data_IF_091370139977
#
_entry.id   IF_091370139977
#
_cell.length_a   1.000
_cell.length_b   1.000
_cell.length_c   1.000
_cell.angle_alpha   90.00
_cell.angle_beta   90.00
_cell.angle_gamma   90.00
#
_symmetry.space_group_name_H-M   'P 1'
#
loop_
_entity.id
_entity.type
_entity.pdbx_description
1 polymer ?
#
# COMPACT_ATOMS: atom_id res chain seq x y z
N UNK A 1 8.20 21.36 11.72
CA UNK A 1 8.17 23.04 12.70
C UNK A 1 7.06 23.66 12.35
N UNK A 2 6.40 23.79 11.09
CA UNK A 2 4.77 24.57 10.89
C UNK A 2 4.23 23.58 11.92
N UNK A 3 3.81 22.30 11.80
CA UNK A 3 3.28 21.73 12.68
C UNK A 3 2.97 21.87 14.07
N UNK A 4 4.55 22.05 14.76
CA UNK A 4 4.69 22.69 16.35
C UNK A 4 4.09 23.95 16.48
N UNK A 5 4.00 24.63 15.67
CA UNK A 5 3.56 25.81 15.94
C UNK A 5 1.87 26.03 16.24
N UNK A 6 1.57 25.10 16.08
CA UNK A 6 0.00 24.98 16.09
C UNK A 6 -0.32 23.62 17.45
N UNK A 7 0.92 23.44 18.16
CA UNK A 7 0.60 21.78 19.00
C UNK A 7 -0.19 22.49 20.10
N UNK A 8 -0.28 24.29 20.54
CA UNK A 8 -1.19 24.74 21.58
C UNK A 8 -2.68 24.69 20.89
N UNK A 9 -2.88 25.13 19.69
CA UNK A 9 -4.37 24.80 19.26
C UNK A 9 -5.01 23.35 19.69
N UNK A 10 -4.34 22.32 19.65
CA UNK A 10 -4.51 21.30 19.78
C UNK A 10 -4.39 20.40 21.60
N UNK A 11 -3.94 21.28 22.06
CA UNK A 11 -3.39 21.09 23.51
C UNK A 11 -2.32 20.00 23.85
N UNK A 12 -2.03 20.12 22.80
CA UNK A 12 -0.63 19.36 22.72
C UNK A 12 0.55 19.88 23.22
N UNK A 13 1.42 19.50 24.00
CA UNK A 13 2.65 19.47 24.96
C UNK A 13 3.59 18.61 25.14
N UNK A 14 4.79 18.52 25.56
CA UNK A 14 5.72 17.84 26.11
C UNK A 14 5.07 17.23 27.69
N UNK A 15 5.30 16.29 28.48
CA UNK A 15 5.20 15.78 29.55
C UNK A 15 6.75 15.70 30.47
N UNK A 16 6.39 16.20 31.24
CA UNK A 16 7.39 15.92 32.11
C UNK A 16 8.55 14.73 32.02
N UNK A 17 7.85 13.54 31.92
CA UNK A 17 8.81 12.09 31.68
C UNK A 17 9.18 12.68 30.34
N UNK A 18 8.65 13.32 29.06
CA UNK A 18 8.98 12.96 27.52
C UNK A 18 10.14 14.54 27.63
N UNK A 19 10.08 15.41 28.95
CA UNK A 19 10.85 15.79 28.49
C UNK A 19 12.86 15.52 29.16
N UNK A 20 12.72 14.63 30.51
CA UNK A 20 13.45 13.99 30.71
C UNK A 20 14.24 13.11 30.25
N UNK A 21 13.38 12.01 29.21
CA UNK A 21 13.72 10.98 28.00
C UNK A 21 14.38 11.85 27.17
N UNK A 22 14.28 12.92 26.64
CA UNK A 22 14.68 14.02 25.52
C UNK A 22 15.99 14.44 25.97
N UNK A 23 16.05 14.68 27.54
CA UNK A 23 17.46 14.96 27.97
C UNK A 23 18.67 14.83 28.04
N UNK A 24 17.52 13.11 28.38
CA UNK A 24 18.64 11.68 28.94
C UNK A 24 19.15 11.29 27.29
N UNK A 25 18.30 11.13 26.25
CA UNK A 25 18.77 10.71 24.74
C UNK A 25 19.85 11.51 24.11
N UNK A 26 19.63 12.84 24.90
CA UNK A 26 20.68 14.08 23.61
C UNK A 26 22.31 13.97 24.72
N UNK A 27 22.12 14.15 25.87
CA UNK A 27 23.09 13.40 26.77
C UNK A 27 24.21 11.68 25.92
N UNK A 28 23.25 11.13 26.13
CA UNK A 28 23.45 9.89 25.74
C UNK A 28 24.62 10.25 24.42
N UNK A 29 23.51 10.82 23.40
CA UNK A 29 24.18 11.09 22.11
C UNK A 29 25.29 12.04 21.80
N UNK A 30 25.65 12.77 23.00
CA UNK A 30 26.21 13.14 22.83
C UNK A 30 28.20 12.99 23.61
N UNK A 31 27.84 11.66 24.40
CA UNK A 31 28.52 10.55 24.85
C UNK A 31 28.98 9.31 23.86
N UNK A 32 27.91 8.87 23.03
CA UNK A 32 28.12 8.35 21.99
C UNK A 32 28.80 8.96 20.58
N UNK A 33 28.73 9.76 20.53
CA UNK A 33 29.41 10.42 19.27
C UNK A 33 30.81 11.60 19.46
N UNK A 34 31.72 11.53 18.92
CA UNK A 34 33.15 12.13 18.95
C UNK A 34 32.90 13.60 18.38
N UNK A 35 33.24 14.35 18.74
CA UNK A 35 33.11 15.87 18.59
C UNK A 35 33.50 16.25 17.13
N UNK A 36 34.04 15.27 16.06
CA UNK A 36 33.94 15.47 14.72
C UNK A 36 32.77 15.11 14.16
N UNK A 37 32.01 14.27 14.86
CA UNK A 37 30.59 13.70 14.20
C UNK A 37 29.37 14.67 14.27
N UNK A 38 29.75 14.96 15.72
CA UNK A 38 28.94 16.25 16.72
C UNK A 38 28.67 17.69 15.46
N UNK A 39 29.99 17.80 15.14
CA UNK A 39 30.66 19.24 14.24
C UNK A 39 29.68 19.02 12.59
N UNK A 40 30.10 17.48 12.28
CA UNK A 40 29.23 17.45 11.08
C UNK A 40 27.54 17.66 11.09
N UNK A 41 27.19 16.75 12.10
CA UNK A 41 25.85 16.96 12.00
C UNK A 41 25.11 18.23 12.62
N UNK A 42 26.17 18.81 13.51
CA UNK A 42 25.58 20.05 14.03
C UNK A 42 24.92 19.70 15.40
N UNK A 43 25.39 18.50 15.74
CA UNK A 43 25.05 17.50 17.33
C UNK A 43 25.40 17.85 18.36
N UNK A 44 25.70 19.11 18.77
CA UNK A 44 25.74 19.35 20.00
C UNK A 44 24.51 19.26 20.67
N UNK A 45 24.86 19.34 21.93
CA UNK A 45 23.23 18.51 22.91
C UNK A 45 21.85 19.43 23.50
N UNK A 46 22.17 20.61 22.86
CA UNK A 46 21.17 22.25 22.97
C UNK A 46 20.42 21.62 21.28
N UNK A 47 21.18 21.32 20.37
CA UNK A 47 20.28 20.93 19.32
C UNK A 47 19.66 19.62 18.63
N UNK A 48 20.21 18.60 19.73
CA UNK A 48 19.65 17.41 19.61
C UNK A 48 18.39 17.74 20.29
N UNK A 49 18.08 18.36 21.36
CA UNK A 49 17.03 18.71 22.41
C UNK A 49 16.16 19.39 21.54
N UNK A 50 16.04 20.34 20.89
CA UNK A 50 15.37 20.84 19.85
C UNK A 50 14.75 19.65 19.05
N UNK A 51 15.85 19.01 18.43
CA UNK A 51 15.45 18.45 17.53
C UNK A 51 14.37 17.07 17.81
N UNK A 52 14.46 16.13 19.35
CA UNK A 52 13.72 15.74 19.55
C UNK A 52 12.69 15.86 20.07
N UNK A 53 12.80 17.23 20.86
CA UNK A 53 11.45 17.83 20.82
C UNK A 53 10.33 18.18 19.93
N UNK A 54 10.92 18.42 18.86
CA UNK A 54 10.65 19.16 17.52
C UNK A 54 9.31 17.78 16.83
N UNK A 55 10.32 16.37 17.25
CA UNK A 55 10.08 15.04 16.42
C UNK A 55 8.91 14.54 17.61
N UNK A 56 9.22 14.91 18.98
CA UNK A 56 7.75 14.30 19.86
C UNK A 56 6.84 15.15 19.83
N UNK A 57 6.57 16.53 19.62
CA UNK A 57 5.79 17.02 19.27
C UNK A 57 4.97 17.26 17.84
N UNK A 58 5.72 16.46 17.21
CA UNK A 58 5.15 16.24 15.54
C UNK A 58 4.24 15.03 15.89
N UNK A 59 4.60 14.25 16.17
CA UNK A 59 4.28 12.97 16.28
C UNK A 59 2.72 12.47 17.38
N UNK A 60 3.00 13.38 18.46
CA UNK A 60 1.62 13.84 19.31
C UNK A 60 1.22 14.75 18.27
N UNK A 61 0.94 15.99 17.66
CA UNK A 61 0.68 16.16 16.54
C UNK A 61 -0.33 15.79 15.58
N UNK A 62 0.36 14.54 15.20
CA UNK A 62 -0.31 13.31 14.17
C UNK A 62 -1.37 12.75 14.58
N UNK A 63 -1.23 12.63 15.61
CA UNK A 63 -2.37 12.01 16.64
C UNK A 63 -3.58 12.69 17.11
N UNK A 64 -3.24 13.55 17.06
CA UNK A 64 -4.14 14.97 17.73
C UNK A 64 -5.13 15.99 16.12
N UNK A 65 -4.23 15.67 15.13
CA UNK A 65 -5.14 15.97 13.87
C UNK A 65 -5.69 14.96 13.12
N UNK A 66 -5.48 13.82 13.10
CA UNK A 66 -6.10 12.70 13.09
C UNK A 66 -7.34 12.64 13.88
N UNK A 67 -7.72 13.14 14.84
CA UNK A 67 -8.65 12.63 15.84
C UNK A 67 -10.14 13.29 15.07
N UNK A 68 -10.82 12.30 15.77
CA UNK A 68 -11.96 12.98 15.19
C UNK A 68 -12.76 12.30 13.66
N UNK A 69 -11.87 11.26 12.58
CA UNK A 69 -11.96 11.27 11.48
C UNK A 69 -12.97 9.63 11.56
N UNK A 70 -14.31 10.08 11.25
CA UNK A 70 -15.68 8.76 10.79
C UNK A 70 -14.80 7.48 11.15
N UNK A 71 -14.26 6.75 11.76
CA UNK A 71 -14.05 5.73 11.87
C UNK A 71 -14.86 3.96 11.22
N UNK A 72 -16.33 4.87 11.27
CA UNK A 72 -16.91 3.65 10.90
C UNK A 72 -16.86 3.43 9.04
N UNK A 73 -16.76 2.36 9.05
CA UNK A 73 -17.11 1.80 7.54
C UNK A 73 -17.85 1.00 7.44
N UNK A 74 -18.67 0.65 6.64
CA UNK A 74 -19.60 -0.23 6.19
C UNK A 74 -19.26 -1.77 6.03
N UNK A 75 -19.68 -2.92 5.85
CA UNK A 75 -18.96 -3.97 5.08
C UNK A 75 -18.83 -3.11 3.72
N UNK A 76 -20.37 -2.73 3.06
CA UNK A 76 -20.84 -2.24 2.00
C UNK A 76 -19.86 -1.14 0.69
N UNK A 77 -19.48 -0.35 1.90
CA UNK A 77 -18.45 0.19 1.48
C UNK A 77 -16.91 -0.30 1.42
N UNK A 78 -16.59 -1.40 1.95
CA UNK A 78 -15.23 -1.90 2.06
C UNK A 78 -15.55 -3.56 1.53
N UNK A 79 -16.61 -4.17 1.38
CA UNK A 79 -16.81 -5.05 0.49
C UNK A 79 -15.30 -5.84 -0.12
N UNK A 80 -14.98 -6.85 -0.09
CA UNK A 80 -13.87 -7.82 -0.59
C UNK A 80 -14.35 -8.80 -1.34
N UNK A 81 -13.92 -9.19 -2.90
CA UNK A 81 -13.91 -10.63 -3.24
C UNK A 81 -12.78 -11.58 -3.43
N UNK A 82 -12.87 -12.57 -3.11
CA UNK A 82 -11.82 -12.91 -3.95
C UNK A 82 -11.90 -14.52 -4.30
N UNK A 83 -10.84 -14.40 -5.68
CA UNK A 83 -10.62 -15.39 -6.47
C UNK A 83 -9.25 -16.24 -6.53
N UNK A 84 -9.60 -17.70 -7.59
CA UNK A 84 -8.22 -18.08 -8.00
C UNK A 84 -8.11 -18.12 -9.43
N UNK A 85 -6.77 -17.48 -9.45
CA UNK A 85 -6.62 -17.37 -11.13
C UNK A 85 -5.73 -17.47 -11.40
N UNK A 86 -5.32 -18.21 -12.61
CA UNK A 86 -4.82 -18.62 -13.67
C UNK A 86 -3.72 -17.61 -14.52
N UNK A 87 -2.61 -17.22 -15.05
CA UNK A 87 -2.22 -16.88 -16.37
C UNK A 87 -1.04 -17.74 -17.10
N UNK A 88 -1.89 -17.66 -18.14
CA UNK A 88 -0.94 -18.47 -19.55
C UNK A 88 -0.44 -17.13 -20.18
N UNK A 89 1.01 -17.18 -19.69
CA UNK A 89 1.27 -15.91 -20.40
C UNK A 89 1.84 -15.61 -21.41
N UNK A 90 1.87 -14.66 -22.38
CA UNK A 90 2.81 -14.49 -23.50
C UNK A 90 4.14 -14.44 -23.56
N UNK A 91 4.91 -14.38 -22.11
CA UNK A 91 6.07 -14.10 -22.32
C UNK A 91 6.85 -15.41 -21.56
N UNK A 92 7.92 -15.60 -22.29
CA UNK A 92 8.40 -17.01 -21.96
C UNK A 92 9.92 -16.41 -21.58
N UNK A 93 10.77 -17.20 -20.47
CA UNK A 93 12.18 -16.78 -20.38
C UNK A 93 12.91 -18.16 -20.84
N UNK A 94 14.12 -17.76 -21.42
CA UNK A 94 14.83 -18.61 -22.28
C UNK A 94 16.04 -19.41 -21.46
N UNK A 95 16.35 -20.55 -21.54
CA UNK A 95 17.28 -20.77 -21.12
C UNK A 95 19.20 -19.56 -20.16
N UNK A 96 19.04 -19.06 -21.17
CA UNK A 96 19.78 -17.76 -20.77
C UNK A 96 19.41 -16.16 -19.80
N UNK A 97 17.78 -16.47 -19.23
CA UNK A 97 17.60 -15.61 -18.79
C UNK A 97 16.36 -14.49 -19.46
N UNK A 98 16.84 -14.64 -20.84
CA UNK A 98 15.83 -13.50 -21.63
C UNK A 98 14.70 -13.80 -21.66
N UNK A 99 13.96 -12.88 -21.78
CA UNK A 99 12.76 -12.79 -21.94
C UNK A 99 12.21 -12.53 -23.51
N UNK A 100 11.51 -13.21 -23.94
CA UNK A 100 10.64 -13.46 -25.29
C UNK A 100 9.56 -13.36 -25.56
N UNK A 101 8.67 -12.68 -26.53
CA UNK A 101 7.18 -12.74 -26.43
C UNK A 101 6.79 -13.66 -27.58
N UNK A 102 5.72 -14.58 -27.26
CA UNK A 102 5.37 -15.53 -28.04
C UNK A 102 4.81 -14.59 -29.47
N UNK A 103 5.21 -15.98 -30.49
CA UNK A 103 5.02 -15.41 -31.67
C UNK A 103 3.13 -15.55 -32.00
N UNK A 104 2.47 -14.58 -32.84
CA UNK A 104 1.31 -15.28 -32.76
C UNK A 104 0.59 -16.38 -33.48
N UNK A 105 1.17 -17.64 -33.53
CA UNK A 105 0.99 -18.74 -33.69
C UNK A 105 0.92 -19.17 -32.37
N UNK A 106 2.39 -19.16 -31.95
CA UNK A 106 1.90 -19.64 -30.46
C UNK A 106 1.08 -19.30 -29.00
N UNK A 107 0.96 -17.90 -29.79
CA UNK A 107 -0.24 -17.23 -28.82
C UNK A 107 -1.71 -17.78 -28.88
N UNK A 108 -2.11 -18.34 -30.56
CA UNK A 108 -3.04 -19.37 -30.53
C UNK A 108 -3.51 -20.64 -30.61
N UNK A 109 -2.13 -21.06 -30.34
CA UNK A 109 -2.06 -22.08 -29.83
C UNK A 109 -2.23 -22.03 -28.10
N UNK A 110 -1.45 -21.44 -27.24
CA UNK A 110 -2.06 -21.33 -25.88
C UNK A 110 -3.17 -21.17 -25.88
N UNK A 111 -4.04 -20.32 -26.20
CA UNK A 111 -5.56 -19.82 -26.19
C UNK A 111 -6.47 -20.97 -26.29
N UNK A 112 -5.88 -22.00 -27.00
CA UNK A 112 -6.67 -23.34 -27.29
C UNK A 112 -6.32 -24.11 -26.21
N UNK A 113 -5.33 -23.90 -25.64
CA UNK A 113 -4.95 -24.44 -24.19
C UNK A 113 -5.18 -24.36 -23.47
N UNK A 114 -5.36 -23.37 -23.08
CA UNK A 114 -6.39 -22.64 -22.10
C UNK A 114 -7.67 -22.54 -21.93
N UNK A 115 -8.62 -22.28 -23.48
CA UNK A 115 -10.11 -22.80 -23.59
C UNK A 115 -10.13 -24.38 -22.96
N UNK A 116 -9.60 -25.38 -23.36
CA UNK A 116 -9.21 -26.89 -22.76
C UNK A 116 -9.61 -26.82 -20.96
N UNK A 117 -8.65 -26.23 -20.30
CA UNK A 117 -8.15 -25.77 -19.32
C UNK A 117 -9.62 -24.81 -18.18
N UNK A 118 -10.54 -23.86 -19.12
CA UNK A 118 -11.55 -23.66 -18.80
C UNK A 118 -12.58 -24.29 -18.55
N UNK A 119 -12.85 -24.96 -19.90
CA UNK A 119 -13.85 -26.25 -20.07
C UNK A 119 -13.66 -26.72 -18.65
N UNK A 120 -12.54 -27.68 -18.27
CA UNK A 120 -12.49 -28.50 -17.06
C UNK A 120 -12.15 -27.79 -16.03
N UNK A 121 -12.14 -26.32 -15.50
CA UNK A 121 -12.76 -25.71 -14.29
C UNK A 121 -14.55 -25.35 -14.44
N UNK A 122 -14.71 -25.06 -15.61
CA UNK A 122 -16.31 -25.09 -15.42
C UNK A 122 -17.03 -26.39 -15.58
N UNK A 123 -16.03 -27.22 -15.46
CA UNK A 123 -16.45 -28.88 -15.74
C UNK A 123 -16.56 -29.01 -14.00
N UNK A 124 -16.24 -28.36 -12.95
CA UNK A 124 -16.16 -28.10 -11.73
C UNK A 124 -14.61 -29.28 -11.17
N UNK A 125 -13.53 -28.97 -11.87
CA UNK A 125 -12.34 -29.90 -11.44
C UNK A 125 -11.84 -28.32 -10.87
N UNK A 126 -10.96 -29.00 -9.73
CA UNK A 126 -10.05 -27.77 -8.77
C UNK A 126 -9.37 -27.35 -9.61
N UNK A 127 -9.16 -26.11 -8.98
CA UNK A 127 -7.91 -24.86 -9.59
C UNK A 127 -6.36 -25.46 -9.84
N UNK A 128 -6.47 -26.34 -8.35
CA UNK A 128 -4.67 -26.57 -8.28
C UNK A 128 -4.48 -27.51 -9.37
N UNK A 129 -5.38 -28.76 -9.38
CA UNK A 129 -4.95 -29.85 -10.26
C UNK A 129 -5.14 -29.48 -11.44
N UNK A 130 -5.95 -28.28 -11.95
CA UNK A 130 -6.07 -27.50 -13.24
C UNK A 130 -4.99 -26.91 -13.43
N UNK A 131 -4.42 -26.36 -12.49
CA UNK A 131 -2.79 -25.49 -12.59
C UNK A 131 -1.51 -26.66 -12.58
N UNK A 132 -1.95 -27.59 -12.28
CA UNK A 132 -0.50 -28.56 -11.70
C UNK A 132 -0.56 -29.10 -13.43
N UNK A 133 -1.45 -29.42 -13.76
CA UNK A 133 -1.62 -30.19 -14.86
C UNK A 133 -1.13 -28.97 -16.38
N UNK A 134 -1.18 -27.63 -15.92
CA UNK A 134 -1.05 -27.05 -17.39
C UNK A 134 0.54 -26.29 -17.11
N UNK A 135 1.19 -26.88 -15.66
CA UNK A 135 2.62 -26.65 -15.58
C UNK A 135 2.45 -25.04 -14.62
N UNK A 136 1.15 -24.51 -14.50
CA UNK A 136 1.27 -22.95 -13.44
C UNK A 136 1.20 -23.29 -12.04
N UNK A 137 0.71 -22.47 -11.74
CA UNK A 137 0.73 -22.14 -9.85
C UNK A 137 -0.66 -20.95 -9.90
N UNK A 138 -1.65 -21.96 -9.45
CA UNK A 138 -2.95 -20.99 -9.19
C UNK A 138 -2.51 -19.98 -7.95
N UNK A 139 -2.69 -19.16 -8.33
CA UNK A 139 -2.87 -17.44 -7.30
C UNK A 139 -4.06 -17.08 -6.98
N UNK A 140 -4.18 -16.03 -5.88
CA UNK A 140 -5.04 -15.77 -5.25
C UNK A 140 -4.87 -14.15 -5.68
N UNK A 141 -6.01 -13.63 -5.13
CA UNK A 141 -6.41 -12.42 -5.15
C UNK A 141 -7.52 -11.97 -4.62
N UNK A 142 -7.34 -10.82 -3.51
CA UNK A 142 -8.85 -10.24 -3.18
C UNK A 142 -9.15 -8.77 -4.10
N UNK A 143 -10.22 -8.42 -4.43
CA UNK A 143 -10.54 -6.97 -4.87
C UNK A 143 -12.02 -6.66 -4.89
N UNK A 144 -12.12 -5.32 -5.06
CA UNK A 144 -13.21 -5.15 -5.36
C UNK A 144 -13.92 -4.46 -7.19
N UNK A 145 -15.06 -3.26 -7.63
CA UNK A 145 -14.92 -3.04 -9.19
C UNK A 145 -13.94 -2.12 -8.92
N UNK A 146 -13.14 -1.51 -7.88
CA UNK A 146 -11.88 -0.42 -8.44
C UNK A 146 -10.47 -0.94 -8.62
N UNK A 147 -10.49 -2.26 -8.24
CA UNK A 147 -9.03 -2.64 -8.14
C UNK A 147 -8.67 -3.17 -9.76
N UNK A 148 -7.30 -2.97 -9.56
CA UNK A 148 -6.62 -2.80 -11.53
C UNK A 148 -5.64 -3.61 -11.37
N UNK A 149 -5.56 -4.84 -10.31
CA UNK A 149 -4.26 -5.72 -10.05
C UNK A 149 -5.51 -7.39 -9.75
N UNK A 150 -4.44 -8.18 -10.09
CA UNK A 150 -3.54 -8.13 -11.10
C UNK A 150 -3.66 -7.53 -12.55
N UNK A 151 -4.64 -8.23 -12.92
CA UNK A 151 -5.26 -7.20 -14.37
C UNK A 151 -7.00 -6.88 -14.70
N UNK A 152 -7.39 -5.59 -15.21
CA UNK A 152 -8.49 -4.73 -14.84
C UNK A 152 -9.65 -5.43 -15.37
N UNK A 153 -8.89 -6.16 -16.45
CA UNK A 153 -9.90 -6.80 -17.56
C UNK A 153 -10.49 -8.41 -16.99
N UNK A 154 -9.00 -9.08 -16.11
CA UNK A 154 -9.87 -10.24 -15.12
C UNK A 154 -10.36 -9.27 -13.94
N UNK A 155 -10.20 -8.39 -13.13
CA UNK A 155 -11.03 -7.88 -12.53
C UNK A 155 -12.25 -7.88 -12.56
N UNK A 156 -12.85 -7.01 -13.96
CA UNK A 156 -14.32 -6.94 -14.17
C UNK A 156 -15.04 -8.48 -14.44
N UNK A 157 -14.39 -9.22 -15.44
CA UNK A 157 -14.43 -10.55 -15.40
C UNK A 157 -15.02 -11.14 -14.22
N UNK A 158 -14.60 -11.05 -13.35
CA UNK A 158 -14.45 -12.14 -12.01
C UNK A 158 -15.49 -11.02 -11.23
N UNK A 159 -15.59 -9.82 -10.91
CA UNK A 159 -16.45 -9.41 -10.19
C UNK A 159 -18.44 -9.22 -11.06
N UNK A 160 -18.04 -9.76 -12.12
CA UNK A 160 -20.08 -9.92 -13.09
C UNK A 160 -19.84 -11.75 -12.34
N UNK A 161 -19.20 -12.12 -11.58
CA UNK A 161 -19.52 -13.69 -11.30
C UNK A 161 -20.74 -13.30 -10.06
N UNK A 162 -21.40 -13.95 -9.86
CA UNK A 162 -22.29 -14.04 -9.01
C UNK A 162 -22.03 -15.03 -7.76
N UNK A 163 -22.06 -16.43 -8.01
CA UNK A 163 -21.57 -17.45 -7.37
C UNK A 163 -20.46 -18.23 -6.95
N UNK A 164 -20.33 -18.55 -5.66
CA UNK A 164 -19.06 -18.55 -5.02
C UNK A 164 -18.57 -20.07 -6.11
N UNK A 165 -17.77 -20.32 -6.57
CA UNK A 165 -17.30 -21.65 -7.46
C UNK A 165 -17.37 -21.31 -9.18
N UNK A 166 -18.18 -20.02 -9.27
CA UNK A 166 -18.11 -19.69 -10.51
C UNK A 166 -16.87 -19.39 -11.42
N UNK A 167 -17.03 -19.64 -12.54
CA UNK A 167 -15.34 -19.73 -13.70
C UNK A 167 -15.57 -18.39 -14.51
N UNK A 168 -15.13 -17.64 -14.80
CA UNK A 168 -14.86 -16.81 -16.17
C UNK A 168 -15.14 -17.12 -17.47
N UNK A 169 -15.25 -16.60 -18.23
CA UNK A 169 -14.22 -17.23 -19.81
C UNK A 169 -12.79 -16.87 -19.59
N UNK A 170 -12.16 -17.25 -20.88
CA UNK A 170 -11.02 -17.35 -21.16
C UNK A 170 -10.84 -16.01 -20.90
N UNK A 171 -10.12 -14.65 -20.54
CA UNK A 171 -9.91 -12.83 -20.72
C UNK A 171 -8.29 -12.99 -21.23
N UNK A 172 -8.51 -12.51 -22.27
CA UNK A 172 -7.19 -12.01 -23.67
C UNK A 172 -6.87 -10.98 -22.74
N UNK A 173 -5.80 -10.66 -22.44
CA UNK A 173 -5.28 -9.73 -22.32
C UNK A 173 -3.99 -9.15 -22.80
N UNK A 174 -2.50 -8.10 -22.71
CA UNK A 174 -1.70 -7.78 -22.92
C UNK A 174 -0.20 -8.71 -22.67
N UNK A 175 -0.74 -9.23 -21.61
CA UNK A 175 0.10 -10.14 -20.51
C UNK A 175 -0.07 -11.53 -20.70
N UNK A 176 -0.96 -12.43 -21.13
CA UNK A 176 -1.18 -13.41 -21.29
C UNK A 176 -2.92 -13.23 -21.16
N UNK A 177 -3.58 -14.76 -20.88
CA UNK A 177 -4.95 -14.97 -20.94
C UNK A 177 -4.61 -15.77 -19.68
N UNK A 178 -6.29 -15.23 -18.92
CA UNK A 178 -6.65 -15.02 -17.13
C UNK A 178 -7.97 -16.48 -17.49
N UNK A 179 -7.61 -17.29 -16.70
CA UNK A 179 -9.08 -17.94 -16.11
C UNK A 179 -9.43 -17.39 -14.68
N UNK A 180 -10.10 -17.11 -14.09
CA UNK A 180 -10.78 -16.93 -12.64
C UNK A 180 -12.17 -17.74 -12.11
N UNK A 181 -11.82 -18.17 -11.17
CA UNK A 181 -12.40 -18.99 -10.34
C UNK A 181 -13.27 -18.15 -8.95
N UNK A 182 -14.43 -18.04 -8.37
CA UNK A 182 -14.62 -17.02 -7.86
C UNK A 182 -14.43 -17.85 -6.23
N UNK A 183 -13.74 -17.56 -5.56
CA UNK A 183 -13.81 -18.23 -4.11
C UNK A 183 -14.90 -17.70 -2.80
N UNK A 184 -14.92 -16.44 -3.40
CA UNK A 184 -15.87 -15.74 -2.15
C UNK A 184 -16.58 -14.10 -2.44
N UNK A 185 -17.58 -14.19 -2.64
CA UNK A 185 -18.63 -13.07 -2.69
C UNK A 185 -18.49 -12.35 -1.21
N UNK A 186 -17.51 -12.62 -0.49
CA UNK A 186 -17.50 -11.66 0.74
C UNK A 186 -16.43 -12.07 1.54
N UNK A 187 -15.21 -11.67 1.06
CA UNK A 187 -14.09 -12.20 2.27
C UNK A 187 -13.76 -11.12 3.10
N UNK A 188 -13.99 -12.28 4.50
CA UNK A 188 -14.33 -11.37 5.77
C UNK A 188 -12.80 -10.66 6.12
N UNK A 189 -12.14 -11.32 5.92
CA UNK A 189 -10.44 -10.78 6.47
C UNK A 189 -10.08 -9.98 5.21
N UNK A 190 -10.53 -9.86 4.16
CA UNK A 190 -9.81 -8.52 3.40
C UNK A 190 -10.56 -7.80 3.54
N UNK A 191 -12.05 -7.91 3.15
CA UNK A 191 -12.79 -6.81 3.86
C UNK A 191 -12.83 -5.80 4.99
N UNK A 192 -12.12 -6.65 6.48
CA UNK A 192 -11.91 -6.10 7.65
C UNK A 192 -10.47 -5.34 7.24
N UNK A 193 -9.60 -5.99 6.76
CA UNK A 193 -8.40 -5.53 6.07
C UNK A 193 -8.26 -3.40 5.36
N UNK A 194 -9.32 -3.60 4.65
CA UNK A 194 -9.93 -2.66 3.61
C UNK A 194 -10.83 -1.76 4.45
N UNK A 195 -11.74 -2.03 5.78
CA UNK A 195 -12.16 -0.42 6.74
C UNK A 195 -10.89 -0.46 7.34
N UNK A 196 -10.02 -0.64 7.47
CA UNK A 196 -8.80 -0.31 8.29
C UNK A 196 -7.75 1.00 7.20
N UNK A 197 -8.14 0.36 6.14
CA UNK A 197 -7.14 1.14 5.20
C UNK A 197 -7.73 2.56 4.77
N UNK A 198 -9.48 2.16 4.60
CA UNK A 198 -10.41 3.68 4.40
C UNK A 198 -10.20 4.59 5.89
N UNK A 199 -9.73 3.86 6.73
CA UNK A 199 -9.59 4.55 7.69
C UNK A 199 -8.04 5.44 7.99
N UNK A 200 -7.53 4.73 7.57
CA UNK A 200 -5.98 5.20 7.79
C UNK A 200 -6.29 6.40 6.36
N UNK A 201 -6.56 6.21 5.14
CA UNK A 201 -6.86 7.11 4.17
C UNK A 201 -7.27 8.70 4.55
N UNK A 202 -8.66 8.42 5.18
CA UNK A 202 -9.23 9.75 6.18
C UNK A 202 -8.44 10.18 6.70
N UNK A 203 -7.86 9.40 7.49
CA UNK A 203 -6.89 9.97 8.73
C UNK A 203 -5.37 10.75 8.25
N UNK A 204 -4.94 10.18 7.17
CA UNK A 204 -4.02 10.71 6.02
C UNK A 204 -4.70 12.15 5.33
N UNK A 205 -5.76 12.12 4.69
CA UNK A 205 -6.42 13.38 4.34
C UNK A 205 -6.62 14.34 4.83
N UNK A 206 -7.31 14.10 6.18
CA UNK A 206 -7.70 14.95 7.49
C UNK A 206 -6.31 16.09 7.30
N UNK A 207 -5.05 15.48 7.88
CA UNK A 207 -3.94 15.56 7.97
C UNK A 207 -3.12 16.35 7.10
N UNK A 208 -3.64 15.87 5.85
CA UNK A 208 -2.70 16.65 5.13
C UNK A 208 -3.65 18.35 4.48
N UNK A 209 -5.00 17.89 5.18
CA UNK A 209 -5.70 19.47 4.54
C UNK A 209 -5.60 20.17 5.61
N UNK A 210 -5.53 20.07 6.88
CA UNK A 210 -4.91 20.73 7.96
C UNK A 210 -3.50 21.43 7.40
N UNK A 211 -2.44 20.56 7.25
CA UNK A 211 -1.06 20.97 6.90
C UNK A 211 -1.12 22.07 5.62
N UNK A 212 -1.88 21.77 4.47
CA UNK A 212 -2.28 22.32 3.38
C UNK A 212 -3.27 23.85 3.74
N UNK A 213 -3.46 24.14 4.62
CA UNK A 213 -4.37 25.07 4.86
C UNK A 213 -3.73 25.94 5.71
N UNK A 214 -2.72 25.55 6.81
CA UNK A 214 -1.62 25.68 7.40
C UNK A 214 -0.85 26.61 6.72
N UNK A 215 -0.26 26.02 5.56
CA UNK A 215 0.73 26.51 4.71
C UNK A 215 0.64 27.56 3.73
N UNK A 216 -1.12 27.74 3.51
CA UNK A 216 -1.53 29.25 3.26
C UNK A 216 -1.47 30.10 3.74
N UNK A 217 -1.98 30.16 5.29
CA UNK A 217 -1.99 30.55 5.88
C UNK A 217 -0.81 31.21 6.65
N UNK A 218 0.13 30.44 6.27
CA UNK A 218 2.19 30.91 7.03
C UNK A 218 2.81 31.57 5.81
N UNK A 219 3.64 33.00 6.08
CA UNK A 219 4.39 33.32 5.18
C UNK A 219 5.88 32.65 5.35
N UNK A 220 5.62 31.23 4.50
CA UNK A 220 7.25 31.14 4.95
C UNK A 220 8.46 31.68 3.64
N UNK A 221 9.43 31.81 4.94
CA UNK A 221 10.47 32.68 4.72
C UNK A 221 11.56 31.66 4.72
N UNK A 222 12.26 31.63 3.12
CA UNK A 222 13.55 30.68 3.03
C UNK A 222 14.64 31.76 2.90
N UNK A 223 15.64 31.18 3.56
CA UNK A 223 16.85 32.43 3.98
C UNK A 223 18.03 31.56 2.77
N UNK A 224 17.43 31.73 1.62
CA UNK A 224 18.67 31.37 0.56
C UNK A 224 20.21 31.51 0.73
N UNK A 225 20.62 32.15 1.94
CA UNK A 225 22.31 32.69 2.18
C UNK A 225 22.64 31.51 3.04
N UNK A 226 21.65 30.91 3.90
CA UNK A 226 22.23 30.03 4.56
C UNK A 226 22.20 28.78 3.73
N UNK A 227 21.19 28.05 3.25
CA UNK A 227 21.83 27.05 2.04
C UNK A 227 22.71 26.67 0.97
N UNK A 228 23.58 28.02 0.84
CA UNK A 228 24.62 28.14 0.48
C UNK A 228 25.70 28.38 1.09
N UNK A 229 25.95 27.45 1.64
CA UNK A 229 27.29 27.56 2.82
C UNK A 229 26.98 25.99 3.43
N UNK A 230 26.38 25.10 3.41
CA UNK A 230 26.42 23.74 3.69
C UNK A 230 26.91 23.15 2.24
#
# INVERSE_FOLDING_TARGET
YLVSQHASDYDVALTEEEQQAIKDAAAKFGEDNSDDVKKVVSGDEEEVTKVLELMTISNKMETAMEAGVDENVSDEDAAQKSMQYLLFSYTTTDDSGESQTLSDDEKEALKTTAQAFDDRLKGGEDMETVASAAGLTAQTATFDSESTSPDKDLIAAADALTNEGDVTDIIETESGIYIAKLTSLLDREATDSKKESIVSERKQEQYDSLLEQWKKDTKIKEEKKVWKKI
#
